data_IF_822239229974
#
_entry.id   IF_822239229974
#
_cell.length_a   1.000
_cell.length_b   1.000
_cell.length_c   1.000
_cell.angle_alpha   90.00
_cell.angle_beta   90.00
_cell.angle_gamma   90.00
#
_symmetry.space_group_name_H-M   'P 1'
#
loop_
_entity.id
_entity.type
_entity.pdbx_description
1 polymer ?
#
# COMPACT_ATOMS: atom_id res chain seq x y z
N UNK A 1 -10.59 -27.12 -3.41
CA UNK A 1 -11.74 -26.11 -3.69
C UNK A 1 -10.93 -24.94 -4.75
N UNK A 2 -11.78 -25.14 -5.83
CA UNK A 2 -11.06 -24.03 -7.13
C UNK A 2 -11.18 -22.91 -7.18
N UNK A 3 -10.27 -21.49 -6.80
CA UNK A 3 -11.36 -20.28 -6.72
C UNK A 3 -10.51 -20.19 -8.26
N UNK A 4 -11.69 -20.18 -9.18
CA UNK A 4 -11.40 -19.60 -10.86
C UNK A 4 -12.71 -18.67 -11.32
N UNK A 5 -12.03 -17.76 -10.31
CA UNK A 5 -12.54 -16.27 -10.38
C UNK A 5 -11.64 -15.87 -11.41
N UNK A 6 -12.46 -15.87 -12.12
CA UNK A 6 -11.52 -14.76 -13.54
C UNK A 6 -12.16 -13.77 -13.57
N UNK A 7 -11.25 -12.68 -13.49
CA UNK A 7 -11.41 -11.51 -13.05
C UNK A 7 -11.65 -10.12 -14.98
N UNK A 8 -12.43 -9.45 -14.38
CA UNK A 8 -13.38 -9.03 -15.58
C UNK A 8 -12.68 -7.20 -15.76
N UNK A 9 -12.81 -6.50 -16.68
CA UNK A 9 -13.04 -5.13 -16.95
C UNK A 9 -13.91 -4.48 -15.94
N UNK A 10 -13.79 -3.80 -15.35
CA UNK A 10 -15.02 -2.88 -13.86
C UNK A 10 -14.98 -3.78 -12.61
N UNK A 11 -14.11 -5.08 -12.31
CA UNK A 11 -14.39 -6.09 -11.16
C UNK A 11 -13.14 -5.10 -10.38
N UNK A 12 -13.45 -4.60 -9.08
CA UNK A 12 -12.11 -4.11 -8.07
C UNK A 12 -11.47 -5.26 -6.76
N UNK A 13 -10.08 -5.35 -7.24
CA UNK A 13 -9.31 -6.04 -7.06
C UNK A 13 -9.07 -5.26 -5.45
N UNK A 14 -9.10 -6.06 -4.41
CA UNK A 14 -8.44 -5.94 -3.32
C UNK A 14 -6.75 -6.40 -2.78
N UNK A 15 -6.31 -5.23 -2.52
CA UNK A 15 -4.62 -5.80 -2.38
C UNK A 15 -4.43 -5.33 -1.25
N UNK A 16 -3.92 -6.42 -0.59
CA UNK A 16 -3.33 -6.69 1.52
C UNK A 16 -1.55 -7.05 1.06
N UNK A 17 -1.14 -5.77 0.96
CA UNK A 17 0.48 -5.91 1.52
C UNK A 17 0.76 -5.60 3.18
N UNK A 18 1.54 -6.92 3.25
CA UNK A 18 1.70 -6.70 4.75
C UNK A 18 2.91 -6.98 5.12
N UNK A 19 3.52 -5.97 6.06
CA UNK A 19 4.75 -5.98 6.37
C UNK A 19 5.13 -5.99 8.02
N UNK A 20 6.52 -6.63 8.40
CA UNK A 20 6.74 -6.93 9.70
C UNK A 20 8.32 -6.35 9.67
N UNK A 21 8.68 -5.59 10.76
CA UNK A 21 10.43 -5.26 10.97
C UNK A 21 11.03 -6.52 11.56
N UNK A 22 11.95 -7.23 11.16
CA UNK A 22 12.56 -7.73 12.13
C UNK A 22 14.28 -7.68 11.82
N UNK A 23 14.78 -6.55 12.28
CA UNK A 23 15.99 -5.42 12.14
C UNK A 23 16.02 -5.84 13.91
N UNK A 24 17.72 -5.01 14.25
CA UNK A 24 17.91 -5.49 15.57
C UNK A 24 17.16 -4.43 16.61
N UNK A 25 16.31 -3.04 16.03
CA UNK A 25 15.96 -1.99 16.65
C UNK A 25 14.99 -1.53 15.91
N UNK A 26 13.92 -0.55 16.51
CA UNK A 26 12.88 -0.29 15.61
C UNK A 26 13.43 0.88 14.29
N UNK A 27 12.64 0.66 13.55
CA UNK A 27 12.38 1.38 12.46
C UNK A 27 11.39 2.69 12.41
N UNK A 28 12.71 3.65 12.21
CA UNK A 28 11.75 5.28 12.09
C UNK A 28 11.24 5.39 10.82
N UNK A 29 10.01 6.36 10.47
CA UNK A 29 9.73 6.66 9.52
C UNK A 29 9.83 5.71 8.03
N UNK A 30 9.48 4.81 8.26
CA UNK A 30 8.98 3.87 7.38
C UNK A 30 8.52 4.09 6.32
N UNK A 31 8.72 4.28 4.86
CA UNK A 31 8.09 4.35 3.87
C UNK A 31 7.50 3.46 2.93
N UNK A 32 6.41 2.39 3.05
CA UNK A 32 6.20 1.46 2.44
C UNK A 32 5.46 2.11 0.69
N UNK A 33 6.12 1.63 -0.53
CA UNK A 33 5.23 1.78 -1.74
C UNK A 33 4.49 0.76 -2.87
N UNK A 34 3.84 1.27 -2.84
CA UNK A 34 3.02 -0.17 -4.14
C UNK A 34 2.56 0.97 -5.23
N UNK A 35 2.56 0.36 -6.63
CA UNK A 35 2.96 0.63 -7.78
C UNK A 35 1.74 0.05 -8.60
N UNK A 36 0.37 1.18 -8.35
CA UNK A 36 -0.91 0.53 -9.11
C UNK A 36 -0.42 -0.11 -10.43
N UNK A 37 -0.94 -1.51 -10.45
CA UNK A 37 -0.80 -2.54 -11.85
C UNK A 37 -1.07 -1.95 -12.73
N UNK A 38 -0.55 -2.12 -14.08
CA UNK A 38 -0.83 -2.26 -15.01
C UNK A 38 -2.82 -2.80 -15.77
N UNK A 39 -2.79 -2.11 -16.69
CA UNK A 39 -4.47 -1.95 -16.61
C UNK A 39 -6.02 -1.82 -15.47
N UNK A 40 -5.14 -1.33 -14.45
CA UNK A 40 -5.92 -0.70 -12.91
C UNK A 40 -5.91 0.42 -12.94
N UNK A 41 -7.05 0.91 -12.08
CA UNK A 41 -7.20 2.09 -11.84
C UNK A 41 -7.57 2.27 -10.33
N UNK A 42 -6.95 2.89 -9.32
CA UNK A 42 -6.80 2.97 -7.80
C UNK A 42 -8.90 3.51 -7.58
N UNK A 43 -9.25 2.91 -6.62
CA UNK A 43 -10.55 3.12 -6.34
C UNK A 43 -10.04 4.64 -4.99
N UNK A 44 -10.39 5.39 -4.98
CA UNK A 44 -10.28 6.42 -4.21
C UNK A 44 -11.08 6.40 -3.20
N UNK A 45 -12.08 6.41 -3.03
CA UNK A 45 -13.34 6.43 -2.23
C UNK A 45 -13.64 4.66 -1.64
N UNK A 46 -13.11 3.80 -1.46
CA UNK A 46 -12.63 2.40 -1.03
C UNK A 46 -13.78 3.03 0.68
N UNK A 47 -12.99 3.76 1.52
CA UNK A 47 -13.24 3.82 3.10
C UNK A 47 -14.44 5.27 3.55
N UNK A 48 -14.64 5.55 2.30
CA UNK A 48 -14.99 7.12 2.10
C UNK A 48 -14.81 7.98 1.30
N UNK A 49 -15.20 9.34 1.90
CA UNK A 49 -14.71 10.36 0.65
C UNK A 49 -12.99 10.80 0.48
N UNK A 50 -12.62 10.42 -0.23
CA UNK A 50 -10.90 10.72 -0.12
C UNK A 50 -10.11 10.37 0.62
N UNK A 51 -11.24 8.73 0.97
CA UNK A 51 -10.71 8.14 1.85
C UNK A 51 -10.38 6.32 1.37
N UNK A 52 -9.42 6.14 0.67
CA UNK A 52 -8.98 5.23 -0.50
C UNK A 52 -8.07 4.06 0.01
N UNK A 53 -7.26 4.67 1.20
CA UNK A 53 -6.51 3.77 1.99
C UNK A 53 -6.68 3.15 3.16
N UNK A 54 -6.36 1.92 3.38
CA UNK A 54 -6.59 1.12 4.79
C UNK A 54 -5.05 0.57 5.54
N UNK A 55 -5.26 1.10 7.01
CA UNK A 55 -4.18 0.65 7.20
C UNK A 55 -4.22 -0.37 8.56
N UNK A 56 -4.24 -1.52 8.63
CA UNK A 56 -4.19 -2.06 9.73
C UNK A 56 -2.82 -2.12 10.20
N UNK A 57 -3.05 -1.52 11.57
CA UNK A 57 -1.97 -0.97 12.41
C UNK A 57 -1.95 -0.21 13.88
N UNK A 58 -1.79 -1.66 14.86
CA UNK A 58 -2.34 -1.42 16.38
C UNK A 58 -1.61 -1.78 17.12
N UNK A 59 -1.24 -0.92 18.47
CA UNK A 59 -0.09 -1.43 19.24
C UNK A 59 -0.87 -2.37 20.68
N UNK A 60 -2.19 -2.52 20.47
CA UNK A 60 -2.77 -3.51 21.52
C UNK A 60 -3.46 -4.69 21.21
N UNK A 61 -4.11 -4.79 19.90
CA UNK A 61 -4.70 -5.94 19.31
C UNK A 61 -4.00 -6.02 17.83
N UNK A 62 -4.33 -7.55 17.65
CA UNK A 62 -3.55 -7.52 16.06
C UNK A 62 -4.84 -7.16 14.68
N UNK A 63 -4.79 -6.10 14.13
CA UNK A 63 -5.81 -5.82 13.33
C UNK A 63 -6.03 -6.98 12.13
N UNK A 64 -7.49 -7.66 12.12
CA UNK A 64 -7.73 -8.16 10.69
C UNK A 64 -7.89 -7.43 9.69
N UNK A 65 -8.55 -5.92 10.12
CA UNK A 65 -9.56 -4.87 9.08
C UNK A 65 -8.74 -3.76 9.77
N UNK A 66 -8.64 -2.95 8.09
CA UNK A 66 -8.20 -1.19 8.53
C UNK A 66 -8.65 -0.84 9.74
N UNK A 67 -7.29 -0.51 10.44
CA UNK A 67 -8.30 -0.28 11.95
C UNK A 67 -7.87 1.71 12.19
N UNK A 68 -7.44 2.05 10.56
CA UNK A 68 -7.22 3.46 10.58
C UNK A 68 -7.17 3.46 8.83
N UNK A 69 -8.26 4.37 8.38
CA UNK A 69 -8.73 4.82 6.97
C UNK A 69 -8.05 6.06 6.74
N UNK A 70 -7.06 6.02 5.61
CA UNK A 70 -6.42 7.18 5.88
C UNK A 70 -6.56 7.38 4.22
N UNK A 71 -6.60 8.92 4.04
CA UNK A 71 -6.89 9.95 2.86
C UNK A 71 -5.90 9.56 1.32
N UNK A 72 -6.24 9.69 0.64
CA UNK A 72 -5.46 9.57 -0.71
C UNK A 72 -5.08 10.97 -1.18
N UNK A 73 -4.99 11.76 -0.19
CA UNK A 73 -4.28 13.74 -0.43
C UNK A 73 -2.90 13.27 -0.20
N UNK A 74 -2.03 14.16 -0.90
CA UNK A 74 -0.52 14.10 -0.61
C UNK A 74 -0.43 14.98 0.79
N UNK A 75 0.23 14.93 1.90
CA UNK A 75 0.70 15.67 2.91
C UNK A 75 -0.64 15.25 3.76
N UNK A 76 -1.45 14.97 3.58
CA UNK A 76 -2.65 15.28 4.52
C UNK A 76 -2.64 14.59 5.79
N UNK A 77 -2.27 13.18 5.42
CA UNK A 77 -2.05 11.94 6.65
C UNK A 77 -1.16 11.20 6.44
N UNK A 78 -1.22 9.67 6.97
CA UNK A 78 0.41 8.80 6.19
C UNK A 78 -0.15 8.19 4.89
N UNK A 79 -1.36 8.36 4.72
CA UNK A 79 -1.59 7.75 3.38
C UNK A 79 -0.98 8.75 2.20
N UNK A 80 -0.33 8.38 1.13
CA UNK A 80 -0.55 9.51 -0.12
C UNK A 80 -0.51 8.74 -1.60
N UNK A 81 -1.39 9.13 -2.05
CA UNK A 81 -2.21 8.57 -3.34
C UNK A 81 -1.05 9.03 -4.41
N UNK A 82 0.08 9.17 -5.12
CA UNK A 82 0.40 9.57 -6.06
C UNK A 82 -0.08 9.19 -7.58
N UNK A 83 -1.43 10.62 -8.02
CA UNK A 83 -1.78 10.09 -9.29
C UNK A 83 -1.24 9.60 -10.36
N UNK A 84 -1.27 9.24 -11.77
CA UNK A 84 -0.77 9.00 -13.08
C UNK A 84 -0.76 10.41 -13.31
N UNK A 85 1.22 10.11 -14.16
CA UNK A 85 1.81 11.18 -14.60
C UNK A 85 2.48 11.68 -13.03
N UNK A 86 2.56 12.20 -11.88
CA UNK A 86 2.95 12.63 -10.75
C UNK A 86 4.05 11.73 -10.14
N UNK A 87 5.48 12.64 -10.16
CA UNK A 87 6.34 11.69 -9.03
C UNK A 87 6.43 11.27 -7.71
N UNK A 88 6.37 10.29 -7.47
CA UNK A 88 6.40 9.59 -6.25
C UNK A 88 7.33 9.69 -5.52
N UNK A 89 7.97 9.72 -4.43
CA UNK A 89 9.37 9.58 -3.65
C UNK A 89 10.47 8.83 -4.07
N UNK A 90 11.59 9.21 -5.03
CA UNK A 90 12.97 8.64 -5.40
C UNK A 90 12.94 7.65 -4.99
N UNK A 91 13.22 6.82 -5.62
CA UNK A 91 13.95 5.16 -5.32
C UNK A 91 13.04 3.98 -4.23
N UNK A 92 11.98 4.41 -4.31
CA UNK A 92 11.28 4.24 -3.22
C UNK A 92 9.97 3.07 -3.98
N UNK A 93 8.75 3.19 -4.76
CA UNK A 93 8.31 2.67 -5.84
C UNK A 93 9.11 1.79 -6.40
N UNK A 94 8.55 0.56 -7.07
CA UNK A 94 9.37 -0.48 -8.04
C UNK A 94 7.80 -1.02 -8.80
N UNK A 95 7.78 -1.28 -9.56
CA UNK A 95 7.12 -1.82 -10.81
C UNK A 95 8.07 -2.77 -11.74
N UNK A 96 7.22 -3.66 -12.50
CA UNK A 96 7.75 -4.67 -13.63
C UNK A 96 7.23 -4.19 -14.52
N UNK A 97 8.21 -3.70 -15.81
CA UNK A 97 8.00 -3.20 -16.64
C UNK A 97 8.08 -4.26 -17.92
N UNK A 98 7.54 -3.61 -19.15
CA UNK A 98 7.26 -4.54 -20.46
C UNK A 98 8.04 -5.71 -20.46
N UNK A 99 9.49 -5.56 -20.36
CA UNK A 99 10.53 -6.59 -20.15
C UNK A 99 10.70 -7.28 -19.45
N UNK A 100 9.66 -7.28 -18.45
CA UNK A 100 10.12 -8.07 -17.00
C UNK A 100 10.61 -8.05 -16.23
N UNK A 101 11.21 -6.58 -16.22
CA UNK A 101 12.44 -6.11 -15.49
C UNK A 101 11.87 -5.08 -14.43
N UNK A 102 12.36 -5.27 -13.20
CA UNK A 102 12.40 -4.40 -11.82
C UNK A 102 12.87 -2.75 -11.88
N UNK A 103 12.07 -1.93 -12.05
CA UNK A 103 12.54 -0.70 -12.40
C UNK A 103 11.72 0.48 -11.62
N UNK A 104 12.71 1.52 -11.00
CA UNK A 104 12.01 2.52 -10.22
C UNK A 104 11.02 2.74 -10.39
N UNK A 105 9.41 3.66 -10.24
CA UNK A 105 8.66 4.83 -10.87
C UNK A 105 8.90 5.52 -10.86
N UNK A 106 8.65 6.28 -11.15
CA UNK A 106 8.85 8.10 -11.65
C UNK A 106 8.07 9.14 -12.28
N UNK A 107 7.89 9.99 -12.42
CA UNK A 107 6.97 10.93 -12.69
C UNK A 107 6.45 10.61 -14.54
N UNK A 108 7.83 9.92 -15.44
CA UNK A 108 7.59 9.39 -16.44
C UNK A 108 7.35 8.46 -16.46
N UNK A 109 6.99 7.22 -15.74
CA UNK A 109 6.68 5.76 -15.79
C UNK A 109 5.10 5.79 -14.63
N UNK A 110 4.95 6.38 -14.00
CA UNK A 110 3.93 6.23 -13.32
C UNK A 110 2.77 6.48 -14.11
N UNK A 111 2.03 5.17 -14.91
CA UNK A 111 1.26 5.49 -15.72
C UNK A 111 -0.46 5.73 -15.03
N UNK A 112 -0.20 4.41 -13.79
CA UNK A 112 -1.86 4.06 -12.74
C UNK A 112 -1.57 4.50 -11.40
N UNK A 113 -0.60 5.39 -11.43
CA UNK A 113 -0.33 5.94 -9.69
C UNK A 113 0.36 5.05 -8.99
N UNK A 114 0.61 5.55 -8.07
CA UNK A 114 1.45 4.67 -6.62
C UNK A 114 0.52 5.01 -5.36
N UNK A 115 0.70 4.02 -4.47
CA UNK A 115 0.25 4.28 -2.87
C UNK A 115 1.69 4.29 -2.14
N UNK A 116 1.73 5.33 -1.17
CA UNK A 116 2.62 5.27 -0.53
C UNK A 116 1.87 5.58 1.46
N UNK A 117 2.31 5.00 1.78
CA UNK A 117 2.16 4.70 3.30
C UNK A 117 3.20 5.04 4.18
N UNK A 118 3.37 6.04 4.95
CA UNK A 118 4.10 6.49 5.94
C UNK A 118 3.74 5.60 7.57
N UNK A 119 4.51 5.04 8.22
CA UNK A 119 4.64 4.95 9.65
C UNK A 119 5.69 5.24 10.30
N UNK A 120 5.21 6.00 10.99
CA UNK A 120 6.54 6.73 12.12
C UNK A 120 7.17 5.71 13.12
N UNK A 121 6.87 5.17 13.53
CA UNK A 121 7.25 4.15 14.10
C UNK A 121 7.04 2.37 14.47
N UNK A 122 7.88 2.11 13.26
CA UNK A 122 7.77 0.49 13.13
C UNK A 122 8.65 -0.63 14.63
N UNK A 123 8.50 -0.93 15.44
CA UNK A 123 9.36 -1.88 16.59
C UNK A 123 9.68 -3.18 15.53
N UNK A 124 10.83 -3.31 16.20
CA UNK A 124 10.98 -5.14 15.58
C UNK A 124 10.06 -5.95 16.61
N UNK A 125 10.27 -6.99 15.49
CA UNK A 125 9.19 -7.61 16.62
C UNK A 125 10.58 -8.83 17.36
N UNK A 126 9.89 -9.43 18.73
CA UNK A 126 10.22 -9.86 19.17
C UNK A 126 10.12 -11.30 19.28
N UNK A 127 8.62 -11.64 19.11
CA UNK A 127 7.95 -12.78 18.60
C UNK A 127 6.82 -13.08 17.68
N UNK A 128 6.13 -14.22 17.47
CA UNK A 128 5.15 -13.70 16.49
C UNK A 128 4.20 -13.11 16.86
N UNK A 129 3.86 -12.02 16.55
CA UNK A 129 2.41 -11.43 17.02
C UNK A 129 2.98 -10.28 18.42
N UNK A 130 4.51 -9.70 18.41
CA UNK A 130 4.96 -9.26 19.71
C UNK A 130 6.05 -8.27 19.14
N UNK A 131 5.65 -6.83 20.17
CA UNK A 131 4.50 -6.56 20.15
C UNK A 131 4.04 -6.41 19.14
N UNK A 132 2.64 -5.87 19.44
CA UNK A 132 1.65 -5.68 18.37
C UNK A 132 1.88 -5.28 17.27
N UNK A 133 2.38 -4.21 17.14
CA UNK A 133 2.92 -3.32 16.14
C UNK A 133 4.07 -3.22 15.63
N UNK A 134 4.70 -4.41 15.79
CA UNK A 134 5.72 -4.95 15.26
C UNK A 134 5.46 -5.33 13.62
N UNK A 135 3.89 -5.25 13.23
CA UNK A 135 3.73 -6.19 12.39
C UNK A 135 2.29 -5.33 11.66
N UNK A 136 1.74 -5.46 10.34
CA UNK A 136 0.44 -4.83 9.81
C UNK A 136 0.10 -5.20 8.72
N UNK A 137 -0.45 -4.38 8.07
CA UNK A 137 -0.90 -4.08 6.85
C UNK A 137 -1.70 -3.23 5.54
N UNK A 138 -1.05 -2.73 4.90
CA UNK A 138 -1.81 -1.78 3.94
C UNK A 138 -3.08 -2.17 2.97
N UNK A 139 -4.28 -1.79 2.69
CA UNK A 139 -5.13 -2.73 2.06
C UNK A 139 -5.47 -1.73 1.20
N UNK A 140 -5.82 -1.52 -0.27
CA UNK A 140 -6.51 -0.70 -1.19
C UNK A 140 -7.26 -1.36 -2.30
N UNK A 141 -8.15 -0.47 -2.97
CA UNK A 141 -8.59 -1.58 -4.35
C UNK A 141 -8.22 -0.86 -5.52
N UNK A 142 -7.88 -1.57 -6.73
CA UNK A 142 -7.48 -1.32 -7.93
C UNK A 142 -8.76 -1.42 -8.65
N UNK A 143 -9.92 -0.94 -9.80
CA UNK A 143 -11.05 -1.64 -10.42
C UNK A 143 -10.13 -1.40 -11.60
N UNK A 144 -10.16 -3.02 -12.40
CA UNK A 144 -9.83 -3.33 -13.65
C UNK A 144 -10.29 -3.03 -14.99
N UNK A 145 -9.86 -1.96 -15.73
CA UNK A 145 -10.18 -1.55 -16.98
C UNK A 145 -10.30 -2.24 -18.06
#
# INVERSE_FOLDING_TARGET
>A
MSNSAVVKPGDEVEYTIYFLSTGDASAKSVNICDAVPDNMTFVKNTYGVELGIGLGFNSTVLPTSPNLKLSNLLNDDQGNFYAPSTTPPANLCKKVDSANTLISVNGANNDNGAIVVEIEDLPKADSPGSPTNSYGFIRFRAKVE
#
